data_IF_720125277584
#
_entry.id   IF_720125277584
#
_cell.length_a   1.000
_cell.length_b   1.000
_cell.length_c   1.000
_cell.angle_alpha   90.00
_cell.angle_beta   90.00
_cell.angle_gamma   90.00
#
_symmetry.space_group_name_H-M   'P 1'
#
loop_
_entity.id
_entity.type
_entity.pdbx_description
1 polymer ?
#
# COMPACT_ATOMS: atom_id res chain seq x y z
N UNK A 1 27.56 -8.61 -24.30
CA UNK A 1 26.83 -9.80 -23.77
C UNK A 1 25.54 -9.01 -23.85
N UNK A 2 24.55 -9.59 -24.65
CA UNK A 2 23.43 -9.30 -25.20
C UNK A 2 22.33 -9.45 -24.22
N UNK A 3 21.86 -8.68 -23.43
CA UNK A 3 20.80 -8.93 -22.65
C UNK A 3 19.85 -9.74 -23.14
N UNK A 4 18.94 -10.58 -22.38
CA UNK A 4 17.82 -11.62 -23.14
C UNK A 4 16.91 -10.33 -23.17
N UNK A 5 16.03 -10.42 -24.12
CA UNK A 5 14.77 -9.57 -24.51
C UNK A 5 13.69 -9.79 -23.59
N UNK A 6 13.38 -11.11 -23.43
CA UNK A 6 12.42 -11.34 -21.65
C UNK A 6 12.96 -10.07 -20.65
N UNK A 7 14.12 -9.68 -20.25
CA UNK A 7 14.17 -8.98 -19.24
C UNK A 7 13.72 -7.57 -19.53
N UNK A 8 13.68 -7.40 -20.85
CA UNK A 8 13.08 -6.27 -21.11
C UNK A 8 11.57 -6.08 -21.37
N UNK A 9 10.97 -7.27 -21.75
CA UNK A 9 9.93 -7.54 -21.52
C UNK A 9 9.02 -7.43 -20.04
N UNK A 10 9.84 -8.41 -19.47
CA UNK A 10 9.22 -8.35 -17.85
C UNK A 10 9.70 -6.91 -17.24
N UNK A 11 10.17 -6.11 -17.40
CA UNK A 11 10.58 -4.58 -17.02
C UNK A 11 9.33 -3.94 -17.26
N UNK A 12 8.92 -3.78 -19.00
CA UNK A 12 8.15 -3.34 -19.07
C UNK A 12 6.47 -3.72 -19.03
N UNK A 13 6.36 -5.21 -17.95
CA UNK A 13 5.00 -5.35 -18.06
C UNK A 13 4.78 -4.62 -16.78
N UNK A 14 6.04 -5.03 -15.89
CA UNK A 14 5.82 -4.43 -14.63
C UNK A 14 5.85 -3.23 -14.41
N UNK A 15 6.16 -2.23 -15.38
CA UNK A 15 5.77 -0.75 -15.37
C UNK A 15 5.17 -0.28 -15.82
N UNK A 16 4.39 -1.02 -17.06
CA UNK A 16 2.82 -1.24 -17.34
C UNK A 16 1.68 -1.19 -16.45
N UNK A 17 2.12 -2.48 -15.44
CA UNK A 17 1.02 -2.20 -14.15
C UNK A 17 1.11 -1.73 -13.25
N UNK A 18 2.03 -1.30 -12.97
CA UNK A 18 2.47 -0.07 -12.00
C UNK A 18 1.83 1.39 -12.77
N UNK A 19 1.95 1.56 -13.88
CA UNK A 19 1.15 2.61 -14.26
C UNK A 19 -0.34 2.44 -14.49
N UNK A 20 -0.77 1.35 -14.52
CA UNK A 20 -2.10 0.80 -14.58
C UNK A 20 -2.70 1.00 -13.15
N UNK A 21 -1.89 1.08 -12.49
CA UNK A 21 -2.05 1.38 -10.55
C UNK A 21 -1.95 2.50 -10.08
N UNK A 22 -1.42 2.98 -10.77
CA UNK A 22 -1.35 4.87 -10.65
C UNK A 22 -2.55 5.70 -11.57
N UNK A 23 -2.44 5.19 -12.18
CA UNK A 23 -3.99 5.56 -13.21
C UNK A 23 -5.16 5.16 -12.58
N UNK A 24 -5.24 4.33 -12.00
CA UNK A 24 -6.49 3.88 -10.83
C UNK A 24 -6.66 4.69 -9.69
N UNK A 25 -5.53 4.67 -9.01
CA UNK A 25 -5.60 5.91 -7.88
C UNK A 25 -5.68 7.37 -8.49
N UNK A 26 -5.67 7.38 -9.46
CA UNK A 26 -5.43 9.25 -9.85
C UNK A 26 -6.97 9.54 -10.23
N UNK A 27 -7.63 8.36 -10.84
CA UNK A 27 -8.95 8.51 -11.16
C UNK A 27 -10.16 8.38 -10.32
N UNK A 28 -9.40 7.07 -9.29
CA UNK A 28 -10.21 7.40 -8.09
C UNK A 28 -10.36 8.40 -7.02
N UNK A 29 -9.12 8.95 -6.89
CA UNK A 29 -8.80 10.05 -6.39
C UNK A 29 -9.44 11.40 -7.49
N UNK A 30 -9.82 11.46 -8.11
CA UNK A 30 -10.24 12.72 -8.52
C UNK A 30 -11.64 12.18 -8.70
N UNK A 31 -12.23 11.12 -8.86
CA UNK A 31 -13.67 11.03 -8.81
C UNK A 31 -14.43 11.49 -7.25
N UNK A 32 -13.79 11.24 -6.09
CA UNK A 32 -13.57 11.35 -4.77
C UNK A 32 -13.75 12.99 -4.46
N UNK A 33 -13.25 13.66 -5.08
CA UNK A 33 -13.59 15.22 -5.48
C UNK A 33 -14.66 15.95 -5.48
N UNK A 34 -15.23 14.99 -6.80
CA UNK A 34 -16.50 15.41 -6.79
C UNK A 34 -17.49 14.79 -5.94
N UNK A 35 -17.55 13.25 -5.36
CA UNK A 35 -18.54 13.05 -4.25
C UNK A 35 -18.37 13.84 -2.97
N UNK A 36 -16.82 14.05 -2.63
CA UNK A 36 -16.88 15.31 -1.58
C UNK A 36 -17.98 16.32 -1.68
N UNK A 37 -17.58 17.20 -2.48
CA UNK A 37 -18.40 18.23 -2.97
C UNK A 37 -20.13 18.30 -2.85
N UNK A 38 -20.72 17.20 -3.71
CA UNK A 38 -21.98 17.01 -3.39
C UNK A 38 -22.04 16.24 -1.96
N UNK A 39 -21.25 15.41 -0.97
CA UNK A 39 -21.80 14.93 0.31
C UNK A 39 -21.53 16.35 0.91
N UNK A 40 -20.50 17.17 0.51
CA UNK A 40 -20.67 18.58 1.80
C UNK A 40 -21.98 19.65 1.00
N UNK A 41 -22.53 19.61 0.16
CA UNK A 41 -23.65 20.23 -0.36
C UNK A 41 -24.86 19.32 0.49
N UNK A 42 -25.15 18.49 0.47
CA UNK A 42 -26.31 17.36 1.31
C UNK A 42 -26.41 17.72 2.70
N UNK A 43 -24.84 17.77 3.22
CA UNK A 43 -24.80 18.02 4.40
C UNK A 43 -24.75 18.93 4.96
N UNK A 44 -24.72 20.30 4.36
CA UNK A 44 -25.18 21.83 4.46
C UNK A 44 -26.56 21.91 4.49
N UNK A 45 -27.24 20.93 3.72
CA UNK A 45 -28.54 21.01 4.26
C UNK A 45 -29.30 19.85 4.93
N UNK A 46 -28.76 19.18 5.18
CA UNK A 46 -29.50 17.96 5.89
C UNK A 46 -28.93 18.17 7.32
N UNK A 47 -27.40 18.22 7.22
CA UNK A 47 -26.97 17.82 8.56
C UNK A 47 -25.93 19.20 8.69
N UNK A 48 -26.20 19.98 8.63
CA UNK A 48 -25.74 21.02 9.05
C UNK A 48 -24.43 21.31 10.42
N UNK A 49 -24.79 20.38 11.89
CA UNK A 49 -24.07 20.68 12.54
C UNK A 49 -22.47 19.87 12.03
N UNK A 50 -22.63 18.71 10.88
CA UNK A 50 -21.53 17.86 10.76
C UNK A 50 -20.67 18.56 10.31
N UNK A 51 -20.89 19.69 9.63
CA UNK A 51 -19.78 20.43 8.91
C UNK A 51 -19.74 21.97 9.24
N UNK A 52 -20.04 22.07 10.65
CA UNK A 52 -19.84 23.56 11.12
C UNK A 52 -18.52 23.54 11.34
N UNK A 53 -18.12 25.11 11.19
CA UNK A 53 -17.04 25.70 11.71
C UNK A 53 -15.44 25.50 10.10
N UNK A 54 -16.09 24.24 8.73
CA UNK A 54 -15.11 23.38 7.68
C UNK A 54 -15.67 24.32 6.81
N UNK A 55 -14.69 25.19 5.65
CA UNK A 55 -14.96 25.17 4.35
C UNK A 55 -15.28 24.45 3.44
N UNK A 56 -15.61 24.48 2.36
CA UNK A 56 -15.65 23.27 1.85
C UNK A 56 -14.36 22.46 1.05
N UNK A 57 -13.44 23.68 0.81
CA UNK A 57 -12.26 22.64 0.63
C UNK A 57 -11.41 22.23 1.83
N UNK A 58 -12.04 22.69 3.17
CA UNK A 58 -11.50 21.59 3.89
C UNK A 58 -11.73 20.28 3.94
N UNK A 59 -13.35 20.26 4.25
CA UNK A 59 -13.96 18.81 3.92
C UNK A 59 -13.57 17.79 3.04
N UNK A 60 -13.39 18.80 1.79
CA UNK A 60 -12.86 18.17 0.38
C UNK A 60 -11.60 17.12 0.94
N UNK A 61 -10.35 18.15 1.07
CA UNK A 61 -9.54 17.58 1.71
C UNK A 61 -9.48 16.08 2.70
N UNK A 62 -10.52 16.78 3.58
CA UNK A 62 -10.61 15.81 4.97
C UNK A 62 -11.28 14.27 4.66
N UNK A 63 -11.76 14.68 3.11
CA UNK A 63 -13.02 13.74 2.63
C UNK A 63 -12.14 12.66 1.94
N UNK A 64 -10.94 13.31 1.11
CA UNK A 64 -10.09 12.54 -0.11
C UNK A 64 -9.06 11.83 0.62
N UNK A 65 -8.92 12.01 1.79
CA UNK A 65 -7.58 11.46 2.36
C UNK A 65 -7.73 10.81 3.32
N UNK A 66 -9.24 10.46 3.48
CA UNK A 66 -9.73 9.18 4.41
C UNK A 66 -10.24 8.12 3.35
N UNK A 67 -10.45 8.77 2.11
CA UNK A 67 -11.06 7.23 1.12
C UNK A 67 -10.32 6.97 0.28
N UNK A 68 -9.36 8.00 -0.51
CA UNK A 68 -8.72 7.55 -1.71
C UNK A 68 -7.74 6.11 -1.35
N UNK A 69 -8.21 5.14 -2.57
CA UNK A 69 -6.78 4.29 -2.29
C UNK A 69 -5.51 3.87 -2.35
N UNK A 70 -4.92 4.41 -1.16
CA UNK A 70 -3.60 4.73 -0.77
C UNK A 70 -2.86 3.33 -1.19
N UNK A 71 -3.43 1.96 -1.13
CA UNK A 71 -2.72 1.32 -1.31
C UNK A 71 -2.08 0.49 -3.03
N UNK A 72 -3.04 1.35 -3.95
CA UNK A 72 -2.46 1.37 -5.26
C UNK A 72 -1.41 2.03 -5.35
N UNK A 73 -1.04 3.68 -4.99
CA UNK A 73 0.02 3.67 -4.67
C UNK A 73 1.23 3.55 -4.31
N UNK A 74 1.21 2.75 -3.05
CA UNK A 74 2.29 1.89 -2.46
C UNK A 74 2.42 0.85 -3.46
N UNK A 75 1.75 0.01 -3.97
CA UNK A 75 1.98 -1.44 -4.68
C UNK A 75 2.86 -0.91 -6.07
N UNK A 76 2.45 0.37 -6.93
CA UNK A 76 2.54 0.93 -7.55
C UNK A 76 4.39 1.11 -7.29
N UNK A 77 4.27 2.06 -6.54
CA UNK A 77 5.70 2.72 -5.87
C UNK A 77 6.15 1.47 -5.47
N UNK A 78 6.20 0.09 -4.79
CA UNK A 78 7.01 -0.68 -4.73
C UNK A 78 7.17 -1.51 -6.10
N UNK A 79 6.50 -1.69 -7.24
CA UNK A 79 6.88 -2.43 -8.82
C UNK A 79 7.78 -1.55 -9.35
N UNK A 80 7.50 -0.13 -9.11
CA UNK A 80 8.59 0.68 -10.04
C UNK A 80 10.06 0.86 -9.73
N UNK A 81 9.83 0.89 -7.99
CA UNK A 81 11.68 0.90 -7.63
C UNK A 81 11.94 -0.50 -7.62
N UNK A 82 11.56 -1.43 -7.12
CA UNK A 82 11.65 -3.16 -7.64
C UNK A 82 12.66 -2.98 -9.07
N UNK A 83 12.08 -2.47 -9.84
CA UNK A 83 12.28 -2.63 -11.73
C UNK A 83 13.27 -1.61 -11.33
N UNK A 84 13.55 -0.83 -11.04
CA UNK A 84 14.53 0.52 -11.15
C UNK A 84 15.78 0.59 -10.46
N UNK A 85 15.80 -0.44 -9.63
CA UNK A 85 16.92 -0.91 -8.53
C UNK A 85 17.18 -2.03 -8.80
N UNK A 86 16.31 -2.94 -9.99
CA UNK A 86 17.18 -4.37 -9.88
C UNK A 86 18.80 -4.50 -10.93
N UNK A 87 18.97 -3.43 -11.37
CA UNK A 87 20.44 -4.02 -12.24
C UNK A 87 21.13 -3.20 -10.28
N UNK A 88 21.21 -2.56 -9.65
CA UNK A 88 21.92 -2.54 -8.16
C UNK A 88 21.08 -3.61 -7.16
N UNK A 89 20.10 -3.85 -6.78
CA UNK A 89 20.40 -5.46 -6.83
C UNK A 89 21.06 -6.72 -7.18
N UNK A 90 21.12 -6.72 -8.25
CA UNK A 90 22.23 -7.95 -8.71
C UNK A 90 23.72 -7.48 -8.27
N UNK A 91 23.85 -6.65 -8.42
CA UNK A 91 25.35 -6.22 -8.58
C UNK A 91 25.71 -6.23 -6.89
N UNK A 92 24.77 -5.39 -5.80
CA UNK A 92 24.84 -5.85 -4.36
C UNK A 92 24.68 -7.40 -4.21
N UNK A 93 23.92 -8.22 -4.40
CA UNK A 93 23.86 -9.57 -4.13
C UNK A 93 25.05 -10.40 -5.10
N UNK A 94 25.53 -9.71 -5.92
CA UNK A 94 26.49 -10.70 -6.61
C UNK A 94 28.38 -10.49 -5.33
N UNK A 95 28.04 -9.50 -5.35
CA UNK A 95 29.19 -8.58 -4.43
C UNK A 95 29.12 -9.26 -2.46
N UNK A 96 28.29 -9.25 -2.32
CA UNK A 96 27.74 -10.17 -1.40
C UNK A 96 28.15 -11.53 -0.92
N UNK A 97 27.87 -12.18 -2.10
CA UNK A 97 28.29 -13.41 -2.29
C UNK A 97 29.89 -13.25 -2.25
N UNK A 98 30.05 -12.51 -3.23
CA UNK A 98 32.22 -13.13 -3.54
C UNK A 98 32.51 -12.73 -1.99
N UNK A 99 31.95 -11.95 -1.31
CA UNK A 99 32.63 -11.55 0.13
C UNK A 99 32.44 -12.65 0.80
N UNK A 100 31.06 -13.12 1.44
CA UNK A 100 31.08 -14.33 2.23
C UNK A 100 31.84 -15.56 1.68
N UNK A 101 31.96 -16.07 0.05
CA UNK A 101 32.42 -17.16 -0.24
C UNK A 101 34.19 -16.93 -0.64
N UNK A 102 34.74 -15.61 -0.35
CA UNK A 102 36.37 -15.58 -0.01
C UNK A 102 36.25 -15.68 1.45
N UNK A 103 35.66 -14.96 2.27
CA UNK A 103 35.80 -15.20 3.72
C UNK A 103 35.29 -16.78 4.01
N UNK A 104 35.10 -17.76 3.45
CA UNK A 104 34.64 -18.97 3.41
C UNK A 104 35.95 -19.75 2.76
N UNK A 105 37.04 -19.03 2.58
CA UNK A 105 38.14 -20.15 1.91
C UNK A 105 38.05 -20.14 0.51
N UNK A 106 37.19 -19.29 -0.41
CA UNK A 106 36.79 -19.57 -1.52
C UNK A 106 36.87 -20.86 -2.33
N UNK A 107 36.28 -21.81 -1.88
CA UNK A 107 36.02 -23.25 -2.15
C UNK A 107 35.64 -23.64 -3.83
N UNK A 108 36.21 -24.54 -4.54
CA UNK A 108 35.74 -24.08 -6.29
C UNK A 108 34.33 -24.73 -6.25
N UNK A 109 33.64 -25.68 -5.41
CA UNK A 109 32.40 -26.12 -6.21
C UNK A 109 31.42 -24.97 -5.48
N UNK A 110 31.72 -23.77 -4.75
CA UNK A 110 31.03 -22.59 -4.72
C UNK A 110 31.26 -21.42 -5.62
N UNK A 111 32.13 -21.46 -6.72
CA UNK A 111 32.57 -20.26 -7.29
C UNK A 111 31.23 -19.89 -8.29
N UNK A 112 31.16 -19.11 -9.29
CA UNK A 112 30.29 -18.13 -10.20
C UNK A 112 29.37 -19.28 -11.14
N UNK A 113 30.25 -20.68 -11.31
CA UNK A 113 29.58 -21.03 -12.00
C UNK A 113 28.57 -22.68 -11.02
N UNK A 114 28.79 -22.10 -9.91
CA UNK A 114 28.14 -23.33 -9.03
C UNK A 114 26.91 -23.17 -8.65
N UNK A 115 25.78 -24.91 -8.49
CA UNK A 115 24.54 -24.00 -7.92
C UNK A 115 24.33 -23.50 -6.60
N UNK A 116 24.95 -23.19 -5.75
CA UNK A 116 25.43 -22.24 -4.54
C UNK A 116 25.29 -20.99 -5.44
N UNK A 117 25.98 -20.68 -6.13
CA UNK A 117 26.07 -19.51 -6.48
C UNK A 117 24.80 -18.71 -6.96
N UNK A 118 24.09 -19.58 -7.65
CA UNK A 118 22.98 -19.54 -8.34
C UNK A 118 21.76 -19.42 -7.58
N UNK A 119 21.60 -20.47 -6.01
CA UNK A 119 20.78 -20.04 -5.59
C UNK A 119 20.90 -18.73 -4.55
N UNK A 120 21.56 -18.82 -4.22
CA UNK A 120 22.00 -16.94 -3.75
C UNK A 120 21.73 -16.19 -4.22
N UNK A 121 22.19 -16.04 -5.77
CA UNK A 121 21.32 -14.48 -6.38
C UNK A 121 20.23 -14.53 -6.83
N UNK A 122 19.62 -16.17 -6.84
CA UNK A 122 17.88 -16.27 -6.71
C UNK A 122 17.59 -15.73 -5.50
N UNK A 123 18.16 -16.24 -4.60
CA UNK A 123 16.94 -15.83 -3.05
C UNK A 123 17.52 -14.85 -2.79
N UNK A 124 18.75 -14.44 -2.60
CA UNK A 124 19.34 -12.85 -2.37
C UNK A 124 18.83 -11.56 -3.27
N UNK A 125 18.20 -11.80 -4.27
CA UNK A 125 17.34 -11.20 -5.33
C UNK A 125 15.81 -11.28 -5.07
N UNK A 126 15.38 -12.10 -4.74
CA UNK A 126 13.53 -12.22 -3.86
C UNK A 126 13.85 -11.31 -2.59
N UNK A 127 14.95 -11.93 -2.03
CA UNK A 127 15.06 -10.92 -0.33
C UNK A 127 15.13 -9.93 -0.59
N UNK A 128 15.39 -8.92 -1.22
CA UNK A 128 15.78 -7.67 -1.44
C UNK A 128 14.60 -7.46 -2.05
N UNK A 129 13.98 -7.75 -2.87
CA UNK A 129 12.45 -7.32 -3.78
C UNK A 129 12.07 -7.43 -2.30
N UNK A 130 11.78 -8.15 -1.50
CA UNK A 130 10.97 -8.60 -0.73
C UNK A 130 11.02 -7.15 0.31
N UNK A 131 12.20 -6.99 0.68
CA UNK A 131 12.61 -6.41 1.54
C UNK A 131 12.16 -4.54 1.00
N UNK A 132 11.68 -4.42 -0.16
CA UNK A 132 11.09 -3.02 -0.65
C UNK A 132 10.08 -3.29 -1.06
N UNK A 133 9.20 -4.33 -1.15
CA UNK A 133 7.73 -4.17 -1.10
C UNK A 133 7.26 -4.32 0.52
N UNK A 134 8.41 -5.57 1.26
CA UNK A 134 8.06 -4.65 3.12
C UNK A 134 8.02 -3.28 3.40
N UNK A 135 8.90 -2.22 2.91
CA UNK A 135 9.21 -1.55 3.26
C UNK A 135 8.00 -0.21 2.87
N UNK A 136 7.59 -0.73 1.68
CA UNK A 136 6.22 0.24 0.87
C UNK A 136 5.02 -0.10 1.96
N UNK A 137 4.88 -1.63 2.34
CA UNK A 137 4.05 -2.22 3.12
C UNK A 137 3.80 -1.40 4.38
N UNK A 138 4.81 -1.60 4.94
CA UNK A 138 5.26 -0.81 6.61
C UNK A 138 5.18 0.52 6.15
N UNK A 139 5.41 1.20 5.17
CA UNK A 139 4.93 2.87 5.10
C UNK A 139 3.26 3.27 4.78
N UNK A 140 2.74 2.26 4.01
CA UNK A 140 1.30 2.06 3.92
C UNK A 140 0.33 2.02 5.30
N UNK A 141 1.25 1.25 6.11
CA UNK A 141 0.60 0.93 7.33
C UNK A 141 0.72 1.86 8.70
N UNK A 142 1.94 2.53 8.52
CA UNK A 142 2.24 3.20 9.08
C UNK A 142 1.14 5.02 8.94
N UNK A 143 1.22 5.04 7.71
CA UNK A 143 0.32 6.09 7.02
C UNK A 143 -0.59 5.49 6.71
N UNK A 144 -1.45 4.63 7.31
CA UNK A 144 -2.95 4.75 7.93
C UNK A 144 -3.51 5.91 7.18
N UNK A 145 -5.01 6.03 6.69
CA UNK A 145 -5.97 6.82 6.93
C UNK A 145 -6.53 7.08 8.06
N UNK A 146 -6.81 8.21 8.96
CA UNK A 146 -7.14 8.02 9.97
C UNK A 146 -9.14 8.25 9.11
N UNK A 147 -9.52 7.67 10.48
CA UNK A 147 -11.01 7.69 10.00
C UNK A 147 -11.55 9.28 9.56
N UNK A 148 -12.76 8.58 9.15
CA UNK A 148 -13.20 10.22 8.40
C UNK A 148 -13.72 10.90 9.74
N UNK A 149 -14.22 10.03 10.59
CA UNK A 149 -15.00 11.14 11.72
C UNK A 149 -14.15 11.45 12.62
N UNK A 150 -13.04 10.73 12.78
CA UNK A 150 -12.23 11.63 13.34
C UNK A 150 -11.23 12.66 12.63
N UNK A 151 -10.94 12.45 11.68
CA UNK A 151 -10.45 13.82 10.97
C UNK A 151 -11.46 15.20 10.78
N UNK A 152 -12.69 14.71 10.52
CA UNK A 152 -13.42 15.26 11.14
C UNK A 152 -13.80 16.40 11.97
N UNK A 153 -13.75 15.58 12.95
CA UNK A 153 -13.82 15.97 14.98
C UNK A 153 -12.85 16.74 14.96
N UNK A 154 -11.31 16.53 14.32
CA UNK A 154 -10.03 17.46 14.37
C UNK A 154 -10.51 18.36 13.69
N UNK A 155 -10.76 18.24 12.20
CA UNK A 155 -10.92 19.56 11.66
C UNK A 155 -11.94 20.45 12.11
N UNK A 156 -12.85 20.24 12.62
CA UNK A 156 -13.77 21.09 13.69
C UNK A 156 -12.97 21.37 15.31
N UNK A 157 -11.80 21.27 15.56
CA UNK A 157 -11.70 21.40 16.49
C UNK A 157 -12.35 21.01 18.18
N UNK A 158 -12.98 19.92 17.67
CA UNK A 158 -13.69 18.98 18.84
C UNK A 158 -12.98 18.09 19.75
N UNK A 159 -13.12 17.59 20.63
CA UNK A 159 -12.64 16.62 21.24
C UNK A 159 -13.04 15.33 20.66
N UNK A 160 -11.51 14.30 20.50
CA UNK A 160 -11.70 12.96 19.54
C UNK A 160 -12.90 12.74 20.41
N UNK A 161 -13.84 11.88 19.47
CA UNK A 161 -14.74 11.06 19.90
C UNK A 161 -14.14 9.77 20.77
N UNK A 162 -14.34 9.85 22.63
CA UNK A 162 -14.12 8.48 22.72
C UNK A 162 -14.58 7.28 22.23
N UNK A 163 -15.79 7.14 21.61
CA UNK A 163 -16.99 6.31 21.45
C UNK A 163 -16.05 5.27 19.86
N UNK A 164 -15.31 5.91 19.40
CA UNK A 164 -15.06 5.82 18.11
C UNK A 164 -13.42 5.16 18.47
N UNK A 165 -13.36 4.92 19.17
CA UNK A 165 -11.94 3.66 19.79
C UNK A 165 -12.01 2.68 18.58
N UNK A 166 -10.75 2.50 17.55
CA UNK A 166 -10.81 1.86 16.68
C UNK A 166 -10.70 0.33 16.92
N UNK A 167 -12.00 -0.18 17.59
CA UNK A 167 -12.53 -1.53 17.92
C UNK A 167 -12.76 -2.34 16.41
N UNK A 168 -10.98 -2.88 16.45
CA UNK A 168 -10.94 -4.11 15.39
C UNK A 168 -11.74 -4.93 16.19
N UNK A 169 -12.56 -5.05 14.98
CA UNK A 169 -13.89 -6.32 15.54
C UNK A 169 -13.07 -7.50 15.62
N UNK A 170 -13.24 -7.96 16.75
CA UNK A 170 -12.64 -8.62 17.29
C UNK A 170 -12.77 -10.40 16.64
N UNK A 171 -11.62 -10.58 16.36
CA UNK A 171 -12.32 -12.20 15.47
C UNK A 171 -13.24 -13.30 15.61
N UNK A 172 -13.46 -13.38 17.05
CA UNK A 172 -15.50 -14.52 17.28
C UNK A 172 -16.26 -13.06 16.50
N UNK A 173 -16.79 -12.29 16.79
CA UNK A 173 -18.07 -11.56 16.37
C UNK A 173 -17.67 -11.32 14.88
N UNK A 174 -17.07 -11.63 14.38
CA UNK A 174 -16.88 -12.07 12.35
C UNK A 174 -18.19 -13.17 12.04
N UNK A 175 -17.62 -14.06 12.99
CA UNK A 175 -18.43 -15.16 12.78
C UNK A 175 -19.85 -15.25 13.37
N UNK A 176 -20.02 -14.51 14.36
CA UNK A 176 -21.96 -13.98 14.69
C UNK A 176 -22.29 -13.63 13.82
N UNK A 177 -22.94 -15.00 12.75
CA UNK A 177 -24.49 -14.28 11.91
C UNK A 177 -25.35 -14.09 13.05
N UNK A 178 -25.97 -12.84 12.53
CA UNK A 178 -26.94 -12.64 12.56
C UNK A 178 -28.20 -13.93 13.30
N UNK A 179 -28.56 -14.20 14.34
CA UNK A 179 -29.85 -15.28 14.54
C UNK A 179 -30.67 -14.29 13.64
N UNK A 180 -32.09 -15.22 12.67
CA UNK A 180 -32.96 -14.98 11.82
C UNK A 180 -33.91 -14.93 13.55
N UNK A 181 -34.50 -12.78 13.39
CA UNK A 181 -35.86 -12.99 13.82
C UNK A 181 -36.29 -14.07 13.75
N UNK A 182 -37.23 -14.44 15.01
CA UNK A 182 -38.16 -15.53 14.82
C UNK A 182 -39.37 -14.67 14.35
N UNK A 183 -39.86 -14.68 13.24
CA UNK A 183 -41.05 -14.25 12.96
C UNK A 183 -42.39 -15.00 13.57
N UNK A 184 -42.18 -15.28 14.49
CA UNK A 184 -43.54 -15.73 15.52
C UNK A 184 -44.28 -14.74 15.80
N UNK A 185 -45.40 -14.68 15.14
CA UNK A 185 -46.99 -14.59 15.44
C UNK A 185 -47.18 -13.93 16.41
N UNK A 186 -48.11 -12.63 15.77
CA UNK A 186 -49.57 -12.37 16.77
C UNK A 186 -50.31 -11.58 16.14
#
# INVERSE_FOLDING_TARGET
MMISPYVYLTAALALLVSAALLVRWYVARRSLHADARAEYADRTRTKPATVKGLNENQFVAVYVSSHQPRWALYAAGALATAVVLSPLVLLLVVALYELFWQAAGAPEWAGAGGYVFMFALFFGTVFLWALIGGAFAHAYHRRSSEPFSHALARARGEPLPEDAEFRRRPAWARRVRPDPVDEEKS
#
